data_IF_486105900894
#
_entry.id   IF_486105900894
#
_cell.length_a   1.000
_cell.length_b   1.000
_cell.length_c   1.000
_cell.angle_alpha   90.00
_cell.angle_beta   90.00
_cell.angle_gamma   90.00
#
_symmetry.space_group_name_H-M   'P 1'
#
loop_
_entity.id
_entity.type
_entity.pdbx_description
1 polymer ?
#
# COMPACT_ATOMS: atom_id res chain seq x y z
N UNK A 1 14.70 10.41 -16.39
CA UNK A 1 13.47 9.75 -16.23
C UNK A 1 12.26 10.40 -16.44
N UNK A 2 10.86 10.16 -16.97
CA UNK A 2 10.01 11.13 -16.85
C UNK A 2 9.12 10.64 -15.55
N UNK A 3 8.70 11.51 -14.90
CA UNK A 3 7.93 11.59 -13.76
C UNK A 3 6.52 11.03 -13.90
N UNK A 4 5.70 10.83 -12.94
CA UNK A 4 4.11 10.49 -12.77
C UNK A 4 3.97 11.34 -13.38
N UNK A 5 2.69 10.80 -14.75
CA UNK A 5 1.91 11.79 -15.49
C UNK A 5 0.50 11.39 -15.71
N UNK A 6 0.16 12.57 -15.06
CA UNK A 6 -1.99 12.78 -14.61
C UNK A 6 -2.68 12.74 -15.87
N UNK A 7 -3.19 12.06 -16.66
CA UNK A 7 -4.23 12.21 -17.92
C UNK A 7 -5.73 11.94 -17.19
N UNK A 8 -6.25 13.17 -17.49
CA UNK A 8 -8.03 12.92 -17.17
C UNK A 8 -8.90 13.03 -18.53
N UNK A 9 -8.73 13.34 -19.54
CA UNK A 9 -8.91 13.38 -21.20
C UNK A 9 -10.05 12.20 -20.93
N UNK A 10 -10.10 10.80 -20.98
CA UNK A 10 -10.71 10.23 -21.07
C UNK A 10 -12.24 10.48 -19.87
N UNK A 11 -11.91 11.37 -18.99
CA UNK A 11 -12.86 11.61 -17.63
C UNK A 11 -13.66 13.20 -18.75
N UNK A 12 -13.56 13.61 -19.89
CA UNK A 12 -14.09 14.88 -20.19
C UNK A 12 -15.39 14.58 -20.92
N UNK A 13 -15.96 13.31 -21.45
CA UNK A 13 -17.55 13.03 -21.81
C UNK A 13 -18.06 12.81 -20.99
N UNK A 14 -18.13 12.55 -19.49
CA UNK A 14 -19.14 12.28 -18.31
C UNK A 14 -18.90 13.71 -17.16
N UNK A 15 -17.70 14.04 -16.93
CA UNK A 15 -17.84 15.56 -16.29
C UNK A 15 -17.06 16.45 -17.00
N UNK A 16 -17.68 17.87 -17.31
CA UNK A 16 -17.25 18.99 -18.05
C UNK A 16 -15.74 19.67 -16.88
N UNK A 17 -15.20 20.31 -17.66
CA UNK A 17 -14.07 21.04 -17.47
C UNK A 17 -14.44 21.99 -16.14
N UNK A 18 -15.95 22.84 -16.03
CA UNK A 18 -16.31 23.49 -15.70
C UNK A 18 -17.06 22.72 -14.10
N UNK A 19 -17.61 21.66 -14.29
CA UNK A 19 -18.11 20.81 -13.40
C UNK A 19 -16.62 20.04 -12.35
N UNK A 20 -15.33 19.80 -12.88
CA UNK A 20 -14.30 19.78 -11.93
C UNK A 20 -13.60 21.16 -11.38
N UNK A 21 -13.64 22.14 -12.35
CA UNK A 21 -13.65 23.22 -11.96
C UNK A 21 -14.07 23.69 -10.68
N UNK A 22 -15.65 23.68 -10.38
CA UNK A 22 -16.33 23.99 -9.64
C UNK A 22 -15.99 23.18 -7.99
N UNK A 23 -15.14 21.85 -7.95
CA UNK A 23 -14.15 21.92 -6.45
C UNK A 23 -13.14 22.58 -6.48
N UNK A 24 -12.42 23.67 -7.12
CA UNK A 24 -11.09 23.99 -6.80
C UNK A 24 -11.31 24.72 -5.35
N UNK A 25 -12.28 25.70 -5.50
CA UNK A 25 -12.29 26.34 -4.04
C UNK A 25 -12.22 25.15 -2.52
N UNK A 26 -12.91 24.14 -3.14
CA UNK A 26 -12.92 22.69 -1.83
C UNK A 26 -11.53 22.52 -1.86
N UNK A 27 -11.21 22.30 -3.22
CA UNK A 27 -9.80 21.54 -2.87
C UNK A 27 -8.85 22.57 -2.77
N UNK A 28 -8.78 23.49 -2.89
CA UNK A 28 -7.33 24.76 -2.47
C UNK A 28 -7.80 24.70 -0.94
N UNK A 29 -9.00 24.92 -0.15
CA UNK A 29 -8.98 24.72 0.91
C UNK A 29 -8.89 23.63 1.62
N UNK A 30 -8.72 22.32 1.08
CA UNK A 30 -8.38 21.01 1.90
C UNK A 30 -6.98 21.18 1.59
N UNK A 31 -6.28 21.20 0.32
CA UNK A 31 -4.58 21.81 0.33
C UNK A 31 -4.04 22.87 1.51
N UNK A 32 -5.01 23.36 1.82
CA UNK A 32 -4.39 24.56 2.88
C UNK A 32 -4.73 24.09 3.49
N UNK A 33 -5.36 23.42 4.52
CA UNK A 33 -5.83 22.58 5.75
C UNK A 33 -4.48 21.55 5.72
N UNK A 34 -4.17 20.88 5.00
CA UNK A 34 -3.07 19.86 4.62
C UNK A 34 -1.73 20.83 5.32
N UNK A 35 -1.65 21.96 4.57
CA UNK A 35 -0.28 22.48 4.86
C UNK A 35 -0.14 23.23 5.59
N UNK A 36 -1.38 23.97 6.30
CA UNK A 36 -1.77 24.37 7.96
C UNK A 36 -2.02 23.31 8.97
N UNK A 37 -2.23 22.57 8.65
CA UNK A 37 -2.64 21.45 10.16
C UNK A 37 -3.57 22.48 10.94
N UNK A 38 -4.85 22.87 9.60
CA UNK A 38 -5.94 22.85 10.36
C UNK A 38 -7.18 22.42 10.34
N UNK A 39 -6.82 21.52 9.81
CA UNK A 39 -8.18 20.37 8.92
C UNK A 39 -8.59 19.42 10.21
N UNK A 40 -9.64 18.47 10.18
CA UNK A 40 -10.21 17.18 11.45
C UNK A 40 -8.69 16.49 11.31
N UNK A 41 -8.24 15.84 12.20
CA UNK A 41 -7.42 14.87 12.05
C UNK A 41 -6.11 15.81 11.69
N UNK A 42 -5.51 16.95 12.33
CA UNK A 42 -4.09 17.47 12.19
C UNK A 42 -3.18 17.05 12.66
N UNK A 43 -3.17 15.84 13.79
CA UNK A 43 -2.65 14.95 14.45
C UNK A 43 -2.36 14.11 13.85
N UNK A 44 -2.50 13.59 12.58
CA UNK A 44 -1.60 12.63 12.17
C UNK A 44 -1.12 13.25 10.68
N UNK A 45 -1.02 15.10 10.68
CA UNK A 45 -0.07 15.26 9.06
C UNK A 45 1.62 15.18 9.14
N UNK A 46 2.54 14.10 10.22
CA UNK A 46 3.50 13.72 10.41
C UNK A 46 4.38 13.46 9.05
N UNK A 47 3.68 12.81 8.08
CA UNK A 47 3.91 12.15 7.01
C UNK A 47 4.08 13.28 5.62
N UNK A 48 3.39 14.30 5.93
CA UNK A 48 2.94 15.55 4.73
C UNK A 48 4.60 16.12 4.38
N UNK A 49 5.63 15.77 5.53
CA UNK A 49 7.34 16.82 4.88
C UNK A 49 8.11 15.08 5.20
N UNK A 50 7.47 14.30 5.49
CA UNK A 50 8.66 13.29 5.39
C UNK A 50 9.70 12.89 5.15
N UNK A 51 9.29 12.76 3.05
CA UNK A 51 10.58 12.63 2.36
C UNK A 51 11.38 13.67 2.31
N UNK A 52 11.03 15.14 2.65
CA UNK A 52 11.97 15.96 2.98
C UNK A 52 12.30 15.75 4.24
N UNK A 53 12.27 15.67 5.51
CA UNK A 53 12.35 16.31 6.59
C UNK A 53 13.47 14.60 7.28
N UNK A 54 13.17 13.52 6.92
CA UNK A 54 13.72 12.59 6.76
C UNK A 54 15.27 12.46 7.16
N UNK A 55 15.93 12.55 8.50
CA UNK A 55 17.18 12.67 8.57
C UNK A 55 17.86 11.16 7.90
N UNK A 56 18.71 11.86 7.34
CA UNK A 56 20.13 11.27 6.74
C UNK A 56 20.56 10.16 7.88
N UNK A 57 21.07 10.44 8.91
CA UNK A 57 21.13 9.33 10.01
C UNK A 57 20.49 8.44 10.26
N UNK A 58 18.76 8.54 10.20
CA UNK A 58 18.21 7.62 10.15
C UNK A 58 18.40 6.79 9.01
N UNK A 59 18.35 7.46 7.89
CA UNK A 59 18.07 6.26 6.65
C UNK A 59 19.64 5.53 6.82
N UNK A 60 20.84 5.63 7.35
CA UNK A 60 22.17 5.26 7.52
C UNK A 60 22.39 4.08 8.45
N UNK A 61 21.18 4.52 9.98
CA UNK A 61 21.09 3.40 10.24
C UNK A 61 20.30 2.26 9.78
N UNK A 62 18.96 2.72 9.56
CA UNK A 62 18.14 1.45 8.89
C UNK A 62 19.05 0.93 7.73
N UNK A 63 19.82 1.10 6.87
CA UNK A 63 20.53 0.38 6.17
C UNK A 63 21.33 -0.62 6.67
N UNK A 64 22.26 0.06 7.56
CA UNK A 64 23.23 -0.76 9.18
C UNK A 64 22.62 -2.08 8.92
N UNK A 65 21.31 -2.01 9.97
CA UNK A 65 20.44 -2.09 10.20
C UNK A 65 19.91 -3.72 9.66
N UNK A 66 19.17 -3.26 8.01
CA UNK A 66 18.91 -3.84 7.13
C UNK A 66 20.15 -4.91 6.81
N UNK A 67 21.44 -4.47 6.64
CA UNK A 67 22.20 -5.16 6.36
C UNK A 67 23.03 -6.36 7.26
N UNK A 68 22.73 -6.20 8.59
CA UNK A 68 23.32 -7.03 9.67
C UNK A 68 22.33 -8.18 9.68
N UNK A 69 20.24 -7.99 9.11
CA UNK A 69 19.95 -8.72 9.03
C UNK A 69 19.96 -9.46 7.71
N UNK A 70 20.35 -8.52 6.77
CA UNK A 70 20.64 -9.33 5.36
C UNK A 70 21.81 -10.26 5.18
N UNK A 71 22.90 -10.42 6.17
CA UNK A 71 24.12 -10.90 6.23
C UNK A 71 24.06 -12.29 7.19
N UNK A 72 23.19 -11.92 7.95
CA UNK A 72 23.13 -12.86 9.36
C UNK A 72 21.61 -14.22 9.09
N UNK A 73 20.95 -13.78 8.26
CA UNK A 73 20.00 -14.12 8.31
C UNK A 73 19.49 -15.22 6.75
N UNK A 74 18.81 -16.28 6.80
CA UNK A 74 18.14 -16.48 5.50
C UNK A 74 16.54 -15.73 4.96
N UNK A 75 15.98 -15.94 6.11
CA UNK A 75 14.69 -15.14 6.22
C UNK A 75 14.33 -14.55 7.48
N UNK A 76 13.77 -12.63 6.96
CA UNK A 76 13.26 -11.80 7.59
C UNK A 76 11.77 -12.19 7.79
N UNK A 77 11.16 -12.41 8.92
CA UNK A 77 9.85 -12.36 9.12
C UNK A 77 9.34 -10.62 9.45
N UNK A 78 8.57 -10.05 8.29
CA UNK A 78 8.09 -8.50 8.97
C UNK A 78 6.69 -9.18 9.50
N UNK A 79 6.60 -8.58 10.99
CA UNK A 79 5.16 -9.12 11.18
C UNK A 79 4.15 -7.69 11.44
N UNK A 80 3.26 -7.59 10.79
CA UNK A 80 2.45 -6.43 10.97
C UNK A 80 1.27 -6.32 10.02
N UNK A 81 -0.04 -5.78 10.58
CA UNK A 81 -1.48 -5.52 10.09
C UNK A 81 -1.32 -4.39 8.85
N UNK A 82 -2.56 -4.60 8.25
CA UNK A 82 -2.58 -3.31 7.89
C UNK A 82 -1.83 -2.16 7.06
N UNK A 83 -1.47 -1.36 7.72
CA UNK A 83 -0.66 -0.12 7.33
C UNK A 83 1.15 -0.79 7.91
N UNK A 84 1.34 -1.65 8.78
CA UNK A 84 2.42 -2.29 8.97
C UNK A 84 2.94 -3.54 8.26
N UNK A 85 2.15 -3.54 6.98
CA UNK A 85 2.63 -4.52 6.27
C UNK A 85 2.36 -4.20 4.50
N UNK A 86 1.58 -3.64 4.56
CA UNK A 86 0.61 -3.59 2.58
C UNK A 86 1.67 -2.71 2.32
N UNK A 87 2.14 -1.51 2.71
CA UNK A 87 3.03 -0.52 1.86
C UNK A 87 4.15 -0.66 1.91
N UNK A 88 5.04 -1.59 2.64
CA UNK A 88 6.44 -2.60 2.85
C UNK A 88 6.41 -3.47 1.75
N UNK A 89 4.94 -4.47 1.40
CA UNK A 89 4.54 -5.28 0.65
C UNK A 89 4.45 -5.16 -0.48
N UNK A 90 3.84 -3.79 -0.99
CA UNK A 90 3.65 -3.19 -2.67
C UNK A 90 4.81 -3.08 -2.82
N UNK A 91 6.02 -2.25 -2.16
CA UNK A 91 7.32 -1.89 -3.02
C UNK A 91 8.17 -2.77 -3.24
N UNK A 92 7.86 -3.90 -2.35
CA UNK A 92 8.99 -5.19 -2.44
C UNK A 92 8.65 -6.05 -3.51
N UNK A 93 7.11 -6.25 -3.68
CA UNK A 93 6.42 -6.89 -4.74
C UNK A 93 6.83 -6.52 -6.25
N UNK A 94 6.90 -5.07 -5.86
CA UNK A 94 6.58 -4.25 -7.31
C UNK A 94 8.41 -4.23 -8.03
N UNK A 95 9.03 -4.45 -7.04
CA UNK A 95 10.47 -4.42 -7.52
C UNK A 95 11.40 -5.50 -7.84
N UNK A 96 10.47 -6.92 -6.66
CA UNK A 96 11.11 -8.31 -6.65
C UNK A 96 10.76 -8.76 -8.43
N UNK A 97 11.79 -9.70 -8.79
CA UNK A 97 11.66 -10.50 -9.36
C UNK A 97 10.57 -11.79 -9.32
N UNK A 98 9.34 -11.91 -10.33
CA UNK A 98 8.11 -12.55 -10.29
C UNK A 98 8.23 -14.20 -9.43
N UNK A 99 10.03 -14.95 -9.58
CA UNK A 99 10.15 -15.97 -9.49
C UNK A 99 10.93 -16.26 -8.70
N UNK A 100 11.60 -15.14 -7.79
CA UNK A 100 12.55 -15.21 -6.57
C UNK A 100 12.44 -15.88 -5.67
N UNK A 101 11.54 -16.52 -5.40
CA UNK A 101 11.13 -17.60 -4.46
C UNK A 101 11.82 -18.85 -5.23
N UNK A 102 11.79 -19.09 -6.85
CA UNK A 102 12.74 -20.21 -7.47
C UNK A 102 14.01 -19.91 -7.53
N UNK A 103 14.67 -18.87 -7.13
CA UNK A 103 15.81 -18.65 -7.33
C UNK A 103 16.99 -18.49 -6.34
N UNK A 104 18.32 -19.05 -6.32
CA UNK A 104 18.84 -18.53 -5.24
C UNK A 104 18.63 -16.90 -4.38
N UNK A 105 18.95 -16.84 -3.37
CA UNK A 105 18.76 -15.81 -2.77
C UNK A 105 20.19 -14.67 -2.77
N UNK A 106 20.49 -13.34 -3.13
CA UNK A 106 21.10 -12.40 -2.42
C UNK A 106 21.11 -12.47 -1.93
N UNK A 107 20.57 -12.54 -0.79
CA UNK A 107 20.27 -11.65 0.69
C UNK A 107 19.14 -12.89 1.62
N UNK A 108 18.91 -12.45 2.95
CA UNK A 108 17.94 -12.28 3.26
C UNK A 108 16.35 -12.47 2.88
N UNK A 109 15.51 -13.66 2.58
CA UNK A 109 14.13 -13.39 2.01
C UNK A 109 13.16 -12.48 2.68
N UNK A 110 12.25 -11.79 2.73
CA UNK A 110 11.53 -10.88 3.47
C UNK A 110 10.01 -11.44 3.31
N UNK A 111 9.16 -12.34 4.51
CA UNK A 111 8.57 -12.71 4.40
C UNK A 111 7.43 -12.07 5.68
N UNK A 112 6.16 -12.14 4.98
CA UNK A 112 5.14 -11.53 6.05
C UNK A 112 4.51 -12.27 7.01
N UNK A 113 4.02 -11.98 8.09
CA UNK A 113 3.42 -12.80 9.38
C UNK A 113 2.64 -11.54 9.83
N UNK A 114 1.18 -11.87 10.55
CA UNK A 114 0.80 -11.43 11.13
C UNK A 114 -0.07 -10.47 10.33
N UNK A 115 -0.47 -10.31 9.60
CA UNK A 115 -1.47 -9.91 8.88
C UNK A 115 -3.10 -10.58 8.51
N UNK A 116 -3.08 -12.07 8.74
CA UNK A 116 -4.05 -12.82 9.26
C UNK A 116 -3.87 -13.58 10.43
N UNK A 117 -4.35 -14.32 11.01
CA UNK A 117 -4.70 -15.62 12.28
C UNK A 117 -5.01 -17.40 11.91
N UNK A 118 -4.41 -17.43 10.26
CA UNK A 118 -4.67 -18.76 9.73
C UNK A 118 -3.67 -19.29 10.12
N UNK A 119 -4.52 -20.51 10.80
CA UNK A 119 -3.38 -21.45 11.48
C UNK A 119 -2.71 -22.50 10.32
N UNK A 120 -3.36 -22.57 9.78
CA UNK A 120 -2.15 -23.50 8.14
C UNK A 120 -1.61 -22.48 7.86
N UNK A 121 -1.63 -21.43 7.65
CA UNK A 121 -0.48 -20.13 7.16
C UNK A 121 0.13 -20.33 8.34
N UNK A 122 0.22 -20.47 9.64
CA UNK A 122 1.28 -20.20 10.76
C UNK A 122 2.10 -21.17 10.83
N UNK A 123 1.33 -22.31 10.26
CA UNK A 123 2.07 -23.91 10.19
C UNK A 123 3.19 -23.73 9.43
N UNK A 124 2.57 -23.49 8.10
CA UNK A 124 3.50 -23.82 6.86
C UNK A 124 4.89 -22.88 7.18
N UNK A 125 4.69 -21.51 7.44
CA UNK A 125 5.55 -20.17 7.98
C UNK A 125 6.47 -21.12 9.15
N UNK A 126 6.14 -21.75 10.30
CA UNK A 126 6.84 -22.24 11.36
C UNK A 126 7.70 -23.72 10.40
N UNK A 127 6.93 -24.52 9.82
CA UNK A 127 7.64 -25.48 9.08
C UNK A 127 8.66 -24.74 8.11
N UNK A 128 8.59 -24.05 7.50
CA UNK A 128 9.24 -23.38 6.44
C UNK A 128 10.64 -22.93 7.29
N UNK A 129 10.24 -22.57 8.63
CA UNK A 129 11.65 -21.26 9.33
C UNK A 129 12.55 -22.45 10.43
N UNK A 130 12.20 -23.75 9.99
CA UNK A 130 12.78 -24.84 11.26
C UNK A 130 14.23 -25.13 10.38
N UNK A 131 15.15 -25.11 11.73
CA UNK A 131 16.39 -25.46 11.46
C UNK A 131 17.03 -24.20 9.85
N UNK A 132 16.65 -22.33 9.88
CA UNK A 132 16.92 -21.76 9.26
C UNK A 132 17.35 -20.66 9.83
N UNK A 133 18.06 -19.60 9.63
CA UNK A 133 18.36 -18.88 10.47
C UNK A 133 17.33 -17.63 10.05
N UNK A 134 16.90 -17.15 10.37
CA UNK A 134 15.51 -16.35 10.54
C UNK A 134 15.87 -14.90 11.75
N UNK A 135 15.48 -13.56 11.09
CA UNK A 135 15.56 -12.53 11.86
C UNK A 135 13.61 -11.67 12.08
N UNK A 136 13.28 -11.23 12.67
CA UNK A 136 11.90 -10.94 13.28
C UNK A 136 12.06 -9.12 13.29
N UNK A 137 11.20 -8.46 12.05
CA UNK A 137 10.70 -7.37 12.74
C UNK A 137 9.16 -6.88 12.92
N UNK A 138 9.24 -6.37 13.71
CA UNK A 138 7.97 -6.65 14.51
C UNK A 138 7.46 -5.28 14.84
N UNK A 139 6.58 -4.87 14.35
CA UNK A 139 5.57 -3.60 13.98
C UNK A 139 4.60 -3.66 14.39
N UNK A 140 4.10 -2.83 15.71
CA UNK A 140 3.30 -2.59 16.22
C UNK A 140 3.85 -1.52 17.16
N UNK A 141 2.54 -0.24 17.09
CA UNK A 141 2.53 1.16 17.80
C UNK A 141 2.46 0.20 19.16
N UNK A 142 1.06 -0.23 19.39
CA UNK A 142 0.91 -0.70 20.76
C UNK A 142 2.00 -2.27 21.60
N UNK A 143 1.95 -3.07 20.35
CA UNK A 143 2.45 -4.60 20.72
C UNK A 143 1.21 -5.19 21.02
N UNK A 144 0.07 -5.21 21.45
CA UNK A 144 -1.17 -5.51 21.88
C UNK A 144 -2.19 -5.87 20.53
N UNK A 145 -1.50 -5.42 19.33
CA UNK A 145 -2.85 -5.59 18.27
C UNK A 145 -2.58 -7.32 18.06
N UNK A 146 -3.82 -8.29 17.97
CA UNK A 146 -4.31 -9.47 18.30
C UNK A 146 -3.35 -10.10 17.42
N UNK A 147 -3.70 -9.69 15.74
CA UNK A 147 -2.59 -10.46 14.84
C UNK A 147 -1.23 -10.44 14.91
N UNK A 148 -0.62 -9.60 14.81
CA UNK A 148 0.81 -9.53 14.66
C UNK A 148 1.07 -9.95 16.12
N UNK A 149 0.82 -9.72 17.62
CA UNK A 149 1.32 -10.42 18.87
C UNK A 149 1.03 -11.78 18.78
N UNK A 150 0.17 -12.68 18.08
CA UNK A 150 0.01 -13.86 18.01
C UNK A 150 1.23 -14.35 17.59
N UNK A 151 1.76 -13.95 16.41
CA UNK A 151 2.58 -14.19 15.11
C UNK A 151 4.23 -13.73 15.69
N UNK A 152 4.07 -13.08 16.58
CA UNK A 152 5.30 -12.66 17.19
C UNK A 152 5.57 -13.63 18.64
N UNK A 153 4.45 -13.89 19.28
CA UNK A 153 4.71 -14.98 20.64
C UNK A 153 4.91 -16.09 19.43
N UNK A 154 4.75 -16.90 19.01
CA UNK A 154 5.18 -18.16 17.95
C UNK A 154 6.77 -17.90 17.37
N UNK A 155 6.73 -17.13 16.90
CA UNK A 155 8.23 -16.59 15.74
C UNK A 155 8.93 -16.64 17.24
N UNK A 156 9.06 -15.64 17.71
CA UNK A 156 10.39 -15.37 18.99
C UNK A 156 10.06 -16.54 19.49
N UNK A 157 9.53 -17.57 20.50
CA UNK A 157 10.04 -18.53 20.65
C UNK A 157 10.89 -19.30 20.30
N UNK A 158 10.21 -19.77 18.64
CA UNK A 158 10.89 -20.62 17.84
C UNK A 158 12.39 -19.49 17.97
N UNK A 159 12.31 -18.52 17.32
CA UNK A 159 13.54 -17.95 17.34
C UNK A 159 14.61 -18.35 18.18
N UNK A 160 13.84 -18.33 19.57
CA UNK A 160 14.92 -18.34 20.61
C UNK A 160 15.47 -19.60 20.59
N UNK A 161 14.26 -20.66 21.12
CA UNK A 161 15.01 -22.50 21.02
C UNK A 161 15.33 -22.80 19.84
N UNK A 162 15.82 -22.13 19.00
CA UNK A 162 16.33 -23.02 17.58
C UNK A 162 18.27 -21.56 17.52
N UNK A 163 18.13 -20.57 18.30
CA UNK A 163 19.39 -19.89 17.87
C UNK A 163 19.65 -19.38 19.19
N UNK A 164 19.47 -19.21 20.60
CA UNK A 164 19.42 -19.09 21.35
C UNK A 164 19.03 -17.20 21.64
N UNK A 165 18.75 -17.31 22.94
CA UNK A 165 18.69 -15.76 23.39
C UNK A 165 19.61 -14.63 22.57
N UNK A 166 20.89 -14.79 22.78
CA UNK A 166 21.55 -13.74 22.54
C UNK A 166 21.38 -13.16 21.08
N UNK A 167 21.13 -14.58 20.24
CA UNK A 167 21.17 -14.51 18.77
C UNK A 167 19.58 -13.82 18.27
N UNK A 168 18.79 -14.32 19.53
CA UNK A 168 17.56 -13.39 18.68
C UNK A 168 16.83 -11.91 19.52
N UNK A 169 18.10 -11.80 19.84
CA UNK A 169 18.58 -10.33 20.95
C UNK A 169 19.01 -9.33 19.72
N UNK A 170 19.70 -9.57 19.04
CA UNK A 170 20.67 -9.46 17.35
C UNK A 170 19.66 -9.02 16.53
N UNK A 171 18.51 -9.58 16.02
CA UNK A 171 18.04 -10.11 15.06
C UNK A 171 16.81 -9.79 14.98
N UNK A 172 16.02 -9.42 16.39
CA UNK A 172 14.57 -9.31 16.18
C UNK A 172 14.99 -7.59 16.70
N UNK A 173 14.09 -6.87 15.69
CA UNK A 173 13.88 -5.33 15.57
C UNK A 173 12.35 -4.69 16.24
N UNK A 174 12.06 -3.88 16.76
CA UNK A 174 11.19 -3.56 16.99
C UNK A 174 10.90 -1.99 16.36
N UNK A 175 9.78 -2.25 15.75
CA UNK A 175 9.09 -1.01 15.15
C UNK A 175 8.30 -0.52 15.57
N UNK A 176 7.85 0.90 17.12
CA UNK A 176 6.94 0.46 18.23
C UNK A 176 7.13 2.04 18.54
N UNK A 177 6.38 2.44 19.70
CA UNK A 177 5.40 3.76 20.06
C UNK A 177 7.74 4.29 20.96
N UNK A 178 7.65 4.90 20.67
CA UNK A 178 8.60 5.64 21.33
C UNK A 178 9.02 5.33 22.93
N UNK A 179 7.56 5.21 23.66
CA UNK A 179 8.10 5.53 25.18
C UNK A 179 7.04 4.39 25.79
N UNK A 180 6.15 4.05 25.36
CA UNK A 180 4.76 3.69 25.85
C UNK A 180 4.55 2.30 25.16
N UNK A 181 3.63 0.69 25.47
CA UNK A 181 2.94 -0.42 24.88
C UNK A 181 4.17 -1.20 25.34
N UNK A 182 3.41 -2.52 25.38
CA UNK A 182 3.84 -3.60 25.33
C UNK A 182 5.20 -4.07 24.65
N UNK A 183 5.42 -3.65 23.21
CA UNK A 183 6.52 -3.91 22.48
C UNK A 183 7.58 -2.96 22.85
N UNK A 184 7.46 -1.90 23.11
CA UNK A 184 8.81 -1.17 24.01
C UNK A 184 9.40 -1.64 24.80
N UNK A 185 8.39 -1.84 26.25
CA UNK A 185 9.05 -2.28 27.27
C UNK A 185 9.90 -3.64 27.02
N UNK A 186 9.10 -4.51 26.44
CA UNK A 186 9.74 -5.93 25.83
C UNK A 186 10.85 -5.75 25.10
N UNK A 187 10.70 -4.86 24.03
CA UNK A 187 12.05 -4.36 23.44
C UNK A 187 13.36 -3.85 24.36
N UNK A 188 12.82 -3.05 25.28
CA UNK A 188 13.73 -2.50 26.35
C UNK A 188 14.35 -3.30 27.37
N UNK A 189 13.61 -4.56 27.66
CA UNK A 189 14.06 -5.52 28.41
C UNK A 189 14.70 -6.51 28.24
N UNK A 190 14.32 -7.08 26.65
CA UNK A 190 15.09 -7.80 25.41
C UNK A 190 16.20 -6.80 25.08
N UNK A 191 16.60 -6.02 24.96
CA UNK A 191 17.45 -5.37 24.44
C UNK A 191 17.71 -5.40 22.70
N UNK A 192 16.14 -5.35 22.24
CA UNK A 192 16.07 -5.01 20.81
C UNK A 192 16.49 -4.35 20.31
N UNK A 193 17.11 -3.77 18.95
CA UNK A 193 16.93 -2.42 18.12
C UNK A 193 15.76 -2.16 18.05
N UNK A 194 15.43 -0.49 17.59
CA UNK A 194 14.21 -0.32 17.65
C UNK A 194 14.18 0.73 16.91
N UNK A 195 13.02 0.88 16.72
CA UNK A 195 12.93 2.33 15.50
C UNK A 195 11.20 2.57 16.03
N UNK A 196 10.90 4.11 15.75
CA UNK A 196 9.99 4.63 16.32
C UNK A 196 8.47 4.88 15.41
N UNK A 197 7.55 4.49 15.62
CA UNK A 197 6.26 4.50 14.90
C UNK A 197 5.76 6.28 15.40
N UNK A 198 6.32 7.27 14.54
CA UNK A 198 5.91 8.70 14.84
C UNK A 198 4.20 8.97 15.72
N UNK A 199 3.90 9.11 16.65
CA UNK A 199 2.61 10.14 17.25
C UNK A 199 1.35 10.30 16.08
N UNK A 200 2.15 11.05 14.82
CA UNK A 200 1.49 12.28 14.46
C UNK A 200 1.35 11.56 12.55
N UNK A 201 1.96 10.19 12.82
CA UNK A 201 1.89 9.45 11.03
C UNK A 201 0.55 7.96 11.43
N UNK A 202 -0.59 8.41 10.49
CA UNK A 202 -1.44 7.58 10.87
C UNK A 202 -0.58 5.99 10.09
N UNK A 203 -1.32 4.69 10.18
CA UNK A 203 -0.80 3.48 9.24
C UNK A 203 -0.70 3.58 8.36
N UNK A 204 -1.47 3.57 7.06
CA UNK A 204 -1.83 3.89 6.24
C UNK A 204 -1.05 4.52 5.69
N UNK A 205 -0.84 5.29 5.98
CA UNK A 205 0.76 6.89 5.46
C UNK A 205 1.81 6.71 5.90
N UNK A 206 2.18 5.38 6.41
CA UNK A 206 3.40 4.74 7.37
C UNK A 206 4.54 4.56 6.41
N UNK A 207 4.22 3.99 5.14
CA UNK A 207 5.37 3.58 4.19
C UNK A 207 6.58 4.04 4.03
N UNK A 208 6.81 5.66 4.15
CA UNK A 208 8.27 6.63 4.46
C UNK A 208 8.64 6.69 5.77
N UNK A 209 8.32 5.91 6.63
CA UNK A 209 8.67 5.59 7.95
C UNK A 209 9.80 4.53 7.87
N UNK A 210 10.11 4.57 9.11
CA UNK A 210 10.99 3.19 9.57
C UNK A 210 9.68 1.93 9.21
N UNK A 211 8.58 1.91 9.36
CA UNK A 211 7.65 0.90 9.18
C UNK A 211 7.49 0.24 8.56
N UNK A 212 8.04 1.29 6.93
CA UNK A 212 8.13 0.89 5.19
C UNK A 212 9.39 0.36 5.09
N UNK A 213 9.97 1.43 5.42
CA UNK A 213 11.74 1.47 4.76
C UNK A 213 12.51 0.13 5.25
N UNK A 214 12.32 0.28 6.88
CA UNK A 214 13.40 -0.97 6.80
C UNK A 214 12.97 -2.59 6.68
N UNK A 215 11.70 -3.02 6.12
CA UNK A 215 11.76 -4.28 5.86
C UNK A 215 11.88 -3.73 4.11
N UNK A 216 11.95 -3.38 3.29
CA UNK A 216 12.32 -3.02 1.71
C UNK A 216 13.76 -2.90 1.58
N UNK A 217 14.61 -1.80 2.85
CA UNK A 217 16.18 -1.93 3.03
C UNK A 217 16.61 -3.46 3.25
N UNK A 218 15.98 -4.25 4.23
CA UNK A 218 15.82 -5.76 4.32
C UNK A 218 15.83 -6.61 2.83
N UNK A 219 14.53 -6.13 2.20
CA UNK A 219 14.75 -7.05 1.10
C UNK A 219 15.78 -7.07 -0.19
N UNK A 220 16.29 -5.48 -0.09
CA UNK A 220 17.71 -4.99 -0.17
C UNK A 220 17.06 -3.95 -1.67
N UNK A 221 16.46 -3.28 -1.49
CA UNK A 221 15.66 -1.92 -2.52
C UNK A 221 16.30 -0.95 -1.66
N UNK A 222 16.97 0.06 -2.50
CA UNK A 222 17.09 1.42 -2.52
C UNK A 222 16.17 2.11 -1.88
N UNK A 223 16.20 2.21 -0.54
CA UNK A 223 15.41 3.30 0.11
C UNK A 223 15.68 4.75 -0.03
N UNK A 224 16.73 5.51 -0.43
CA UNK A 224 17.13 6.12 -0.56
C UNK A 224 16.32 7.00 -1.92
N UNK A 225 16.72 6.26 -3.46
CA UNK A 225 15.77 5.95 -4.34
C UNK A 225 14.34 6.19 -4.17
N UNK A 226 13.74 5.74 -3.73
CA UNK A 226 12.25 5.84 -2.72
C UNK A 226 11.87 7.11 -2.32
N UNK A 227 12.77 7.40 -1.01
CA UNK A 227 12.46 8.71 -0.50
C UNK A 227 12.87 9.77 -1.56
N UNK A 228 13.79 9.80 -2.19
CA UNK A 228 14.26 10.75 -3.71
C UNK A 228 12.79 11.28 -4.36
N UNK A 229 12.18 10.06 -5.26
CA UNK A 229 11.10 10.06 -5.76
C UNK A 229 9.69 10.48 -4.97
N UNK A 230 9.42 10.08 -3.88
CA UNK A 230 8.66 10.88 -2.65
C UNK A 230 8.62 12.14 -2.52
N UNK A 231 10.19 12.56 -2.37
CA UNK A 231 10.44 14.16 -2.26
C UNK A 231 10.35 14.96 -3.62
N UNK A 232 10.58 13.97 -4.34
CA UNK A 232 10.07 15.02 -5.61
C UNK A 232 8.58 15.00 -5.90
N UNK A 233 7.86 14.20 -5.69
CA UNK A 233 6.62 14.61 -5.76
C UNK A 233 5.86 15.38 -4.60
N UNK A 234 6.53 15.29 -3.69
CA UNK A 234 6.58 16.45 -2.42
C UNK A 234 6.19 17.47 -3.14
N UNK A 235 7.53 18.22 -4.01
CA UNK A 235 7.46 19.43 -4.41
C UNK A 235 6.61 19.32 -5.59
N UNK A 236 5.94 18.64 -6.20
CA UNK A 236 5.14 18.08 -7.56
C UNK A 236 3.73 19.15 -6.94
N UNK A 237 3.53 18.59 -5.96
CA UNK A 237 1.84 18.69 -5.11
C UNK A 237 1.56 19.70 -4.31
N UNK A 238 2.73 20.95 -4.41
CA UNK A 238 2.93 21.91 -3.26
C UNK A 238 1.91 22.96 -4.09
N UNK A 239 1.43 23.31 -5.07
CA UNK A 239 0.25 24.15 -6.01
C UNK A 239 -0.96 24.30 -5.59
N UNK A 240 -1.51 25.28 -5.73
CA UNK A 240 -3.29 24.99 -5.44
C UNK A 240 -3.70 25.46 -6.81
N UNK A 241 -3.17 24.44 -7.91
CA UNK A 241 -3.74 24.54 -8.89
C UNK A 241 -3.70 23.31 -9.79
N UNK A 242 -4.32 23.50 -11.67
CA UNK A 242 -4.11 21.94 -12.07
C UNK A 242 -2.72 21.60 -12.31
N UNK A 243 -1.50 22.30 -12.12
CA UNK A 243 0.09 21.63 -12.55
C UNK A 243 -0.16 20.77 -11.03
N UNK A 244 -0.60 20.61 -9.99
CA UNK A 244 -0.58 19.97 -9.47
C UNK A 244 -1.42 18.70 -9.77
N UNK A 245 -1.05 17.38 -9.82
CA UNK A 245 -1.73 16.00 -10.36
C UNK A 245 -2.17 15.77 -8.73
N UNK A 246 -2.00 16.01 -7.59
CA UNK A 246 -2.70 15.20 -6.55
C UNK A 246 -4.16 16.17 -6.66
N UNK A 247 -4.04 17.72 -6.42
CA UNK A 247 -5.03 18.47 -6.53
C UNK A 247 -5.80 18.09 -7.32
N UNK A 248 -5.64 18.16 -8.57
CA UNK A 248 -6.54 17.82 -10.22
C UNK A 248 -7.03 16.52 -9.66
N UNK A 249 -6.24 14.90 -9.48
CA UNK A 249 -6.56 13.86 -9.33
C UNK A 249 -7.85 13.94 -8.41
N UNK A 250 -7.76 14.63 -6.92
CA UNK A 250 -8.62 14.61 -5.89
C UNK A 250 -9.91 15.08 -6.49
N UNK A 251 -9.79 16.78 -7.16
CA UNK A 251 -10.90 16.89 -7.38
C UNK A 251 -11.90 16.37 -9.17
N UNK A 252 -11.08 15.40 -9.60
CA UNK A 252 -11.45 14.77 -10.93
C UNK A 252 -12.46 13.55 -10.29
N UNK A 253 -12.27 12.82 -8.96
CA UNK A 253 -12.78 11.75 -8.42
C UNK A 253 -14.00 12.72 -7.38
N UNK A 254 -14.00 13.69 -7.14
CA UNK A 254 -14.65 14.10 -6.40
C UNK A 254 -16.10 14.60 -7.51
N UNK A 255 -15.67 15.38 -8.41
CA UNK A 255 -16.57 15.44 -9.52
C UNK A 255 -17.29 13.90 -10.32
N UNK A 256 -16.22 13.38 -10.40
CA UNK A 256 -17.31 11.81 -10.52
C UNK A 256 -17.68 11.65 -9.43
N UNK A 257 -18.03 11.49 -8.26
CA UNK A 257 -18.56 10.90 -7.22
C UNK A 257 -20.31 12.15 -7.09
N UNK A 258 -19.97 12.99 -7.49
CA UNK A 258 -20.86 13.99 -7.48
C UNK A 258 -21.77 13.56 -8.69
N UNK A 259 -21.40 13.26 -9.94
CA UNK A 259 -21.90 12.48 -10.66
C UNK A 259 -22.92 11.04 -10.38
N UNK A 260 -22.76 10.73 -9.32
CA UNK A 260 -23.21 9.31 -8.91
C UNK A 260 -21.98 8.08 -9.14
N UNK A 261 -20.72 8.55 -9.86
CA UNK A 261 -20.09 7.18 -9.46
C UNK A 261 -19.25 7.13 -8.46
N UNK A 262 -19.75 5.75 -7.62
CA UNK A 262 -19.46 5.84 -6.05
C UNK A 262 -18.42 4.67 -5.85
N UNK A 263 -17.47 4.05 -7.19
CA UNK A 263 -16.66 3.11 -7.09
C UNK A 263 -15.98 3.22 -7.94
N UNK A 264 -14.72 3.45 -7.31
CA UNK A 264 -13.48 3.45 -8.08
C UNK A 264 -12.49 2.34 -8.35
N UNK A 265 -12.29 1.72 -9.15
CA UNK A 265 -11.43 0.46 -9.84
C UNK A 265 -9.65 1.11 -10.18
N UNK A 266 -9.14 0.69 -9.13
CA UNK A 266 -7.25 1.11 -9.88
C UNK A 266 -7.37 -0.10 -10.39
N UNK A 267 -6.83 0.17 -11.59
CA UNK A 267 -6.64 -0.56 -12.63
C UNK A 267 -4.93 -1.17 -12.87
N UNK A 268 -4.53 -1.82 -12.98
CA UNK A 268 -3.18 -2.52 -13.60
C UNK A 268 -3.12 -3.15 -14.22
N UNK A 269 -1.73 -3.50 -15.79
CA UNK A 269 -1.67 -4.24 -16.34
C UNK A 269 -0.21 -4.78 -16.73
N UNK A 270 0.23 -4.60 -15.42
CA UNK A 270 1.81 -5.13 -14.06
C UNK A 270 1.72 -5.77 -13.70
N UNK A 271 1.31 -7.27 -12.97
CA UNK A 271 1.17 -8.42 -11.94
C UNK A 271 1.90 -7.79 -10.58
N UNK A 272 3.07 -7.10 -10.95
CA UNK A 272 4.06 -6.75 -10.09
C UNK A 272 2.58 -5.75 -8.95
N UNK A 273 2.05 -4.77 -9.51
CA UNK A 273 1.36 -3.79 -8.96
C UNK A 273 0.04 -4.32 -7.95
N UNK A 274 0.04 -5.70 -7.71
CA UNK A 274 -1.24 -6.31 -7.41
C UNK A 274 -1.30 -5.65 -5.69
N UNK A 275 -0.18 -5.58 -5.39
CA UNK A 275 0.04 -4.92 -3.51
C UNK A 275 0.09 -3.47 -3.40
N UNK A 276 0.29 -2.85 -4.47
CA UNK A 276 -0.09 -1.71 -4.96
C UNK A 276 -1.56 -1.12 -4.71
N UNK A 277 -2.07 -1.83 -5.70
CA UNK A 277 -4.01 -2.00 -5.26
C UNK A 277 -4.43 -2.32 -3.60
N UNK A 278 -4.11 -3.11 -3.76
CA UNK A 278 -3.73 -3.71 -1.71
C UNK A 278 -3.82 -2.37 -1.20
N UNK A 279 -2.26 -2.09 -0.64
CA UNK A 279 -2.30 -0.81 -0.27
C UNK A 279 -3.48 0.61 -0.42
N UNK A 280 -3.35 0.90 -1.64
CA UNK A 280 -4.34 2.10 -2.12
C UNK A 280 -5.56 1.88 -1.51
N UNK A 281 -6.48 0.45 -1.76
CA UNK A 281 -7.65 0.28 -1.07
C UNK A 281 -7.51 0.62 0.48
N UNK A 282 -6.27 0.58 1.42
CA UNK A 282 -6.43 0.76 2.86
C UNK A 282 -6.53 2.31 2.61
N UNK A 283 -5.44 2.72 2.13
CA UNK A 283 -5.84 4.15 1.66
C UNK A 283 -6.68 4.97 1.81
N UNK A 284 -7.59 4.30 0.56
CA UNK A 284 -8.71 5.58 0.26
C UNK A 284 -10.14 4.84 0.78
N UNK A 285 -10.12 3.63 1.34
CA UNK A 285 -11.27 2.94 1.89
C UNK A 285 -11.16 3.60 3.63
N UNK A 286 -10.20 3.79 4.06
CA UNK A 286 -10.01 3.91 5.84
C UNK A 286 -9.72 5.25 5.95
N UNK A 287 -10.16 6.12 5.18
CA UNK A 287 -9.81 7.99 4.76
C UNK A 287 -10.92 8.25 4.44
N UNK A 288 -11.80 7.59 3.15
CA UNK A 288 -12.77 8.64 2.93
C UNK A 288 -14.54 7.54 3.42
N UNK A 289 -14.43 6.30 3.81
CA UNK A 289 -15.77 5.57 3.72
C UNK A 289 -15.88 6.04 5.37
N UNK A 290 -16.69 7.32 5.36
CA UNK A 290 -17.17 7.71 6.65
C UNK A 290 -18.42 8.06 6.68
N UNK A 291 -19.38 8.41 7.31
CA UNK A 291 -20.27 9.30 7.75
C UNK A 291 -21.22 8.83 6.53
N UNK A 292 -21.46 7.43 6.23
CA UNK A 292 -22.37 7.23 5.30
C UNK A 292 -21.87 7.86 3.65
N UNK A 293 -20.61 8.27 3.31
CA UNK A 293 -19.92 9.09 2.16
C UNK A 293 -18.39 8.06 1.49
N UNK A 294 -18.26 8.43 0.81
CA UNK A 294 -17.00 8.04 -0.16
C UNK A 294 -16.90 7.27 -1.03
N UNK A 295 -16.39 7.20 -1.63
CA UNK A 295 -15.87 6.39 -2.81
C UNK A 295 -15.17 5.12 -2.70
N UNK A 296 -15.94 3.94 -2.82
CA UNK A 296 -15.64 2.71 -2.84
C UNK A 296 -14.39 2.33 -3.77
N UNK A 297 -13.47 1.85 -2.95
CA UNK A 297 -11.81 1.79 -3.42
C UNK A 297 -12.28 -0.17 -3.72
N UNK A 298 -12.11 -0.35 -5.15
CA UNK A 298 -11.90 -1.52 -5.45
C UNK A 298 -10.48 -1.95 -6.76
N UNK A 299 -9.85 -2.99 -6.87
CA UNK A 299 -8.64 -2.94 -7.62
C UNK A 299 -8.21 -4.58 -8.14
N UNK A 300 -8.56 -4.45 -9.85
CA UNK A 300 -8.10 -5.05 -10.68
C UNK A 300 -6.73 -5.46 -11.58
N UNK A 301 -6.32 -6.86 -11.64
CA UNK A 301 -4.83 -6.99 -12.17
C UNK A 301 -5.54 -7.39 -13.50
N UNK A 302 -5.60 -6.50 -14.57
CA UNK A 302 -5.84 -7.01 -16.20
C UNK A 302 -4.45 -7.27 -16.68
N UNK A 303 -4.65 -8.56 -17.59
CA UNK A 303 -5.52 -9.15 -18.68
C UNK A 303 -6.53 -10.05 -17.31
N UNK A 304 -5.91 -10.84 -16.57
CA UNK A 304 -6.62 -11.70 -16.32
C UNK A 304 -7.75 -11.49 -15.36
N UNK A 305 -7.81 -10.41 -14.82
CA UNK A 305 -9.61 -9.92 -14.56
C UNK A 305 -10.19 -9.12 -15.56
N UNK A 306 -9.71 -9.21 -16.67
CA UNK A 306 -11.00 -8.78 -17.77
C UNK A 306 -11.75 -10.01 -18.34
N UNK A 307 -11.21 -11.52 -17.59
CA UNK A 307 -11.69 -12.76 -17.77
C UNK A 307 -12.35 -13.02 -16.32
N UNK A 308 -12.73 -11.85 -15.64
CA UNK A 308 -13.39 -11.63 -14.47
C UNK A 308 -14.57 -10.65 -14.29
N UNK A 309 -13.73 -9.92 -13.83
CA UNK A 309 -14.57 -8.44 -13.88
C UNK A 309 -15.16 -7.77 -14.60
N UNK A 310 -14.31 -8.08 -16.11
CA UNK A 310 -14.34 -7.15 -17.36
C UNK A 310 -15.82 -7.08 -17.92
N UNK A 311 -16.89 -8.42 -17.35
CA UNK A 311 -18.53 -8.30 -18.02
C UNK A 311 -18.74 -7.22 -17.43
N UNK A 312 -18.84 -7.12 -15.84
CA UNK A 312 -19.42 -6.11 -15.05
C UNK A 312 -19.33 -4.64 -15.42
N UNK A 313 -17.57 -4.18 -15.57
CA UNK A 313 -17.68 -3.21 -16.04
C UNK A 313 -18.15 -2.69 -17.26
N UNK A 314 -18.05 -3.31 -18.12
CA UNK A 314 -18.42 -3.28 -19.56
C UNK A 314 -20.05 -3.04 -19.65
N UNK A 315 -20.67 -3.98 -18.77
CA UNK A 315 -22.35 -3.81 -18.73
C UNK A 315 -23.06 -3.89 -17.92
N UNK A 316 -22.44 -3.72 -16.03
CA UNK A 316 -22.95 -3.57 -15.18
C UNK A 316 -23.27 -2.23 -15.30
N UNK A 317 -23.73 -1.77 -14.04
CA UNK A 317 -23.95 -0.52 -13.21
C UNK A 317 -22.84 0.61 -13.72
N UNK A 318 -24.02 2.03 -14.12
CA UNK A 318 -22.68 2.85 -14.44
C UNK A 318 -22.53 3.47 -13.22
N UNK A 319 -22.43 3.26 -12.29
CA UNK A 319 -21.80 3.34 -10.33
C UNK A 319 -20.19 3.72 -10.44
N UNK A 320 -19.55 2.86 -11.53
CA UNK A 320 -18.18 3.12 -11.60
C UNK A 320 -17.60 3.97 -11.99
N UNK A 321 -16.34 4.27 -11.77
CA UNK A 321 -14.84 5.05 -13.04
C UNK A 321 -13.49 4.05 -12.71
N UNK A 322 -12.94 4.16 -13.67
CA UNK A 322 -11.57 3.72 -13.44
C UNK A 322 -10.19 4.50 -13.64
N UNK A 323 -9.33 4.15 -12.75
CA UNK A 323 -8.02 4.82 -12.18
C UNK A 323 -6.70 3.87 -13.03
N UNK A 324 -6.36 4.40 -14.24
CA UNK A 324 -5.87 3.17 -14.98
C UNK A 324 -3.94 3.34 -14.83
N UNK A 325 -3.67 2.71 -14.09
CA UNK A 325 -1.50 2.80 -13.94
C UNK A 325 -1.11 1.78 -14.82
N UNK A 326 -0.49 2.73 -15.94
CA UNK A 326 0.11 2.18 -17.33
C UNK A 326 1.62 2.34 -16.47
N UNK A 327 2.60 1.35 -17.12
CA UNK A 327 4.26 1.79 -16.70
C UNK A 327 4.78 1.85 -18.64
N UNK A 328 5.15 2.76 -18.46
CA UNK A 328 5.69 3.32 -19.84
C UNK A 328 7.15 2.40 -20.46
N UNK A 329 7.91 2.20 -19.33
CA UNK A 329 9.27 1.13 -19.87
C UNK A 329 9.04 0.05 -19.01
N UNK A 330 9.48 -1.22 -19.42
CA UNK A 330 9.87 -2.06 -18.58
C UNK A 330 11.51 -2.46 -18.11
N UNK A 331 11.61 -3.26 -17.53
CA UNK A 331 12.83 -3.57 -17.38
C UNK A 331 13.70 -4.31 -18.60
N UNK A 332 12.60 -5.01 -18.81
CA UNK A 332 12.90 -6.39 -19.94
C UNK A 332 12.44 -6.66 -21.42
N UNK A 333 12.81 -7.10 -22.07
CA UNK A 333 12.14 -7.14 -23.35
C UNK A 333 12.05 -8.61 -23.95
N UNK A 334 10.91 -8.59 -24.49
CA UNK A 334 10.64 -10.29 -24.86
C UNK A 334 9.59 -9.82 -26.19
N UNK A 335 10.31 -10.75 -27.28
CA UNK A 335 9.95 -10.72 -28.44
C UNK A 335 8.98 -11.76 -28.98
N UNK A 336 7.59 -11.89 -29.34
CA UNK A 336 6.64 -12.88 -29.56
C UNK A 336 7.54 -13.98 -31.05
N UNK A 337 7.72 -15.07 -30.95
CA UNK A 337 8.16 -15.62 -31.82
C UNK A 337 7.47 -15.74 -33.14
N UNK A 338 7.82 -16.16 -34.13
CA UNK A 338 6.62 -16.72 -35.43
C UNK A 338 6.80 -18.20 -35.18
N UNK A 339 5.77 -18.82 -35.33
CA UNK A 339 5.65 -20.50 -35.55
C UNK A 339 5.05 -20.44 -37.29
N UNK A 340 6.15 -21.73 -37.62
CA UNK A 340 5.60 -22.07 -39.04
C UNK A 340 4.35 -22.29 -39.88
N UNK A 341 3.61 -23.13 -38.60
CA UNK A 341 2.35 -23.76 -38.54
C UNK A 341 1.21 -22.81 -38.42
N UNK A 342 1.73 -21.69 -37.59
CA UNK A 342 0.46 -20.43 -37.44
C UNK A 342 -0.76 -21.08 -37.00
N UNK A 343 -0.88 -22.37 -36.07
CA UNK A 343 -2.29 -23.19 -35.86
C UNK A 343 -2.76 -22.13 -34.91
N UNK A 344 -2.39 -21.67 -34.07
CA UNK A 344 -3.02 -20.38 -32.83
C UNK A 344 -3.43 -19.06 -33.79
N UNK A 345 -3.05 -18.92 -34.96
CA UNK A 345 -3.26 -17.52 -35.22
C UNK A 345 -2.42 -15.84 -34.99
N UNK A 346 -1.51 -16.18 -34.33
CA UNK A 346 -0.56 -15.38 -33.78
C UNK A 346 0.31 -14.42 -34.86
N UNK A 347 0.66 -15.36 -35.71
CA UNK A 347 1.51 -14.73 -36.55
C UNK A 347 1.25 -13.42 -36.82
N UNK A 348 0.13 -12.49 -37.34
CA UNK A 348 0.23 -11.03 -37.31
C UNK A 348 0.66 -10.41 -36.05
N UNK A 349 0.88 -10.79 -34.67
CA UNK A 349 1.86 -9.84 -33.87
C UNK A 349 3.51 -10.40 -33.37
N UNK A 350 3.73 -11.89 -34.67
CA UNK A 350 5.31 -12.24 -34.60
C UNK A 350 5.86 -11.11 -34.97
N UNK A 351 6.96 -10.83 -33.61
CA UNK A 351 8.19 -9.69 -34.13
C UNK A 351 8.06 -8.63 -33.62
N UNK A 352 6.74 -8.64 -32.20
CA UNK A 352 6.20 -7.63 -31.79
C UNK A 352 7.10 -8.15 -30.31
N UNK A 353 7.08 -6.68 -29.66
CA UNK A 353 6.87 -7.44 -28.14
C UNK A 353 6.08 -7.29 -27.49
N UNK A 354 6.05 -8.20 -26.00
CA UNK A 354 4.81 -8.79 -25.42
C UNK A 354 4.29 -7.11 -24.84
N UNK A 355 5.03 -6.57 -24.32
CA UNK A 355 4.91 -5.37 -23.96
C UNK A 355 4.09 -4.05 -24.82
N UNK A 356 4.09 -4.21 -26.26
CA UNK A 356 3.39 -3.42 -27.37
C UNK A 356 1.84 -3.92 -27.02
N UNK A 357 1.79 -5.64 -27.80
CA UNK A 357 0.74 -6.22 -27.02
C UNK A 357 -0.18 -5.85 -26.23
N UNK A 358 0.37 -6.02 -24.82
CA UNK A 358 -0.05 -5.37 -23.53
C UNK A 358 -0.63 -4.31 -23.40
N UNK A 359 0.45 -3.14 -24.42
CA UNK A 359 -0.21 -1.74 -24.36
C UNK A 359 -1.71 -1.56 -25.42
N UNK A 360 -1.38 -2.40 -25.95
CA UNK A 360 -2.72 -2.45 -27.13
C UNK A 360 -3.81 -2.65 -25.86
N UNK A 361 -3.55 -3.99 -25.30
CA UNK A 361 -4.79 -4.44 -24.95
C UNK A 361 -5.25 -3.59 -23.90
N UNK A 362 -4.40 -2.65 -23.06
CA UNK A 362 -4.60 -1.42 -21.74
C UNK A 362 -5.74 -0.56 -23.16
N UNK A 363 -5.28 -0.03 -24.17
CA UNK A 363 -5.82 1.42 -24.82
C UNK A 363 -7.06 1.05 -25.11
N UNK A 364 -7.05 -0.67 -25.91
CA UNK A 364 -8.21 -1.23 -26.43
C UNK A 364 -9.53 -1.61 -25.40
N UNK A 365 -9.24 -1.85 -24.20
CA UNK A 365 -9.92 -2.14 -22.74
C UNK A 365 -10.58 -0.06 -22.42
N UNK A 366 -9.61 0.54 -22.22
CA UNK A 366 -10.14 1.61 -22.24
C UNK A 366 -10.56 2.64 -23.03
N UNK A 367 -10.60 2.49 -24.20
CA UNK A 367 -11.64 2.89 -25.16
C UNK A 367 -12.84 2.00 -24.93
N UNK A 368 -13.04 0.34 -24.98
CA UNK A 368 -14.48 -0.21 -25.05
C UNK A 368 -14.71 0.33 -23.54
N UNK A 369 -14.36 0.15 -22.37
CA UNK A 369 -14.89 1.04 -21.24
C UNK A 369 -15.26 2.17 -21.36
N UNK A 370 -14.85 2.74 -22.05
CA UNK A 370 -15.27 4.71 -22.24
C UNK A 370 -16.50 4.59 -23.00
N UNK A 371 -16.44 4.24 -24.22
CA UNK A 371 -17.82 4.00 -25.45
C UNK A 371 -18.89 3.10 -24.30
N UNK A 372 -18.31 2.21 -23.48
CA UNK A 372 -19.52 1.72 -22.61
C UNK A 372 -20.20 2.50 -21.22
N UNK A 373 -19.60 3.43 -21.38
CA UNK A 373 -20.07 4.94 -19.87
C UNK A 373 -19.38 4.65 -18.71
N UNK A 374 -17.91 4.28 -18.86
CA UNK A 374 -16.88 4.30 -17.82
C UNK A 374 -15.92 4.96 -17.56
N UNK A 375 -16.05 6.34 -16.72
CA UNK A 375 -14.90 7.50 -17.16
C UNK A 375 -13.52 6.76 -16.46
N UNK A 376 -12.60 7.05 -17.55
CA UNK A 376 -11.16 6.72 -16.92
C UNK A 376 -10.34 8.09 -16.67
N UNK A 377 -9.31 7.70 -15.68
CA UNK A 377 -8.90 8.67 -14.95
C UNK A 377 -7.04 7.54 -15.40
N UNK A 378 -6.21 8.23 -16.07
CA UNK A 378 -5.08 7.28 -16.38
C UNK A 378 -3.81 8.05 -15.90
N UNK A 379 -2.73 7.13 -15.25
CA UNK A 379 -1.94 7.58 -14.88
C UNK A 379 -0.40 6.66 -14.72
N UNK A 380 0.28 7.53 -15.81
CA UNK A 380 1.61 6.96 -16.36
C UNK A 380 3.35 6.99 -15.41
N UNK A 381 3.29 5.72 -15.00
CA UNK A 381 4.66 5.89 -14.46
C UNK A 381 5.68 5.62 -15.62
N UNK A 382 6.81 6.58 -15.43
CA UNK A 382 8.34 6.08 -16.16
C UNK A 382 8.47 4.68 -16.35
N UNK A 383 8.69 4.16 -15.32
CA UNK A 383 9.37 2.79 -15.14
C UNK A 383 8.75 2.26 -13.50
N UNK A 384 8.97 1.04 -13.30
CA UNK A 384 8.86 0.21 -11.70
C UNK A 384 10.37 0.32 -11.42
N UNK A 385 10.88 1.73 -10.96
CA UNK A 385 12.27 1.60 -9.94
C UNK A 385 11.87 2.04 -8.29
N UNK A 386 12.19 1.97 -7.48
CA UNK A 386 12.20 2.62 -6.32
C UNK A 386 11.84 4.11 -6.36
N UNK A 387 12.81 5.28 -7.26
CA UNK A 387 12.10 6.39 -7.23
C UNK A 387 10.65 6.34 -7.58
N UNK A 388 10.49 5.37 -8.55
CA UNK A 388 8.88 6.14 -9.36
C UNK A 388 7.88 5.39 -8.55
N UNK A 389 8.06 4.30 -7.67
CA UNK A 389 7.37 4.02 -6.19
C UNK A 389 7.18 5.00 -5.39
N UNK A 390 8.15 6.04 -4.92
CA UNK A 390 7.97 6.61 -4.14
C UNK A 390 7.38 7.82 -4.16
N UNK A 391 7.35 8.40 -5.76
CA UNK A 391 6.77 9.38 -6.48
C UNK A 391 4.89 8.68 -6.30
N UNK A 392 4.36 7.56 -6.67
CA UNK A 392 3.22 7.01 -6.57
C UNK A 392 2.77 6.81 -5.55
N UNK A 393 3.63 6.56 -4.31
CA UNK A 393 2.81 6.42 -2.44
C UNK A 393 2.60 7.85 -2.52
N UNK A 394 3.89 8.98 -2.50
CA UNK A 394 3.44 10.16 -2.34
C UNK A 394 2.41 11.23 -2.70
N UNK A 395 2.02 11.02 -4.20
CA UNK A 395 1.06 11.42 -5.00
C UNK A 395 -0.32 10.72 -4.26
N UNK A 396 -0.73 9.57 -4.15
CA UNK A 396 -2.12 9.33 -3.60
C UNK A 396 -2.09 9.72 -2.05
N UNK A 397 -0.99 9.60 -1.28
CA UNK A 397 -1.36 10.03 0.07
C UNK A 397 -1.26 11.57 0.34
N UNK A 398 -1.10 12.15 -0.63
CA UNK A 398 -1.12 13.92 -1.00
C UNK A 398 -2.73 13.64 -1.43
N UNK A 399 -3.31 13.50 -2.56
CA UNK A 399 -4.48 13.15 -2.91
C UNK A 399 -5.60 12.62 -2.35
N UNK A 400 -5.75 11.58 -1.55
CA UNK A 400 -6.45 11.53 -0.66
C UNK A 400 -6.57 12.26 0.33
N UNK A 401 -5.75 13.35 1.34
CA UNK A 401 -5.98 14.19 2.29
C UNK A 401 -6.65 14.97 1.40
N UNK A 402 -6.80 15.11 0.27
CA UNK A 402 -6.98 16.18 -0.25
C UNK A 402 -9.14 16.39 -0.64
N UNK A 403 -9.01 15.13 -1.27
CA UNK A 403 -10.12 14.26 -1.34
C UNK A 403 -10.94 14.27 0.13
N UNK A 404 -10.70 13.61 0.74
CA UNK A 404 -10.84 13.79 2.33
C UNK A 404 -11.96 14.99 2.61
N UNK A 405 -11.30 15.91 2.44
CA UNK A 405 -11.19 16.74 2.99
C UNK A 405 -12.17 17.62 2.35
N UNK A 406 -12.80 17.11 0.38
CA UNK A 406 -13.59 17.87 -0.32
C UNK A 406 -14.58 17.42 -0.08
N UNK A 407 -14.49 15.97 0.64
CA UNK A 407 -15.70 15.00 1.12
C UNK A 407 -16.61 15.63 2.31
N UNK A 408 -15.61 16.43 2.69
CA UNK A 408 -16.06 16.75 4.08
C UNK A 408 -16.17 15.65 5.26
N UNK A 409 -15.22 14.92 5.38
CA UNK A 409 -14.71 13.36 6.17
C UNK A 409 -13.05 13.67 6.92
N UNK A 410 -13.11 13.46 8.07
CA UNK A 410 -11.56 13.66 9.01
C UNK A 410 -10.91 12.17 7.82
N UNK A 411 -9.84 12.67 7.25
CA UNK A 411 -9.38 11.83 6.35
C UNK A 411 -8.19 10.38 7.28
N UNK A 412 -7.80 11.18 8.27
CA UNK A 412 -7.03 10.67 9.44
C UNK A 412 -7.44 9.62 10.14
N UNK A 413 -8.90 9.32 11.03
CA UNK A 413 -9.17 8.69 11.68
C UNK A 413 -9.97 7.66 11.01
N UNK A 414 -10.37 6.26 11.97
CA UNK A 414 -10.93 4.93 11.45
C UNK A 414 -11.80 4.71 12.65
N UNK A 415 -12.66 5.02 12.98
CA UNK A 415 -13.70 5.16 14.01
C UNK A 415 -14.33 3.39 13.55
N UNK A 416 -14.78 3.29 11.95
CA UNK A 416 -15.16 2.58 11.93
C UNK A 416 -14.86 0.61 12.33
N UNK A 417 -13.33 0.70 12.26
CA UNK A 417 -12.64 -0.48 12.54
C UNK A 417 -12.68 -0.89 14.60
N UNK A 418 -13.21 -0.29 14.89
CA UNK A 418 -13.41 -0.57 16.75
C UNK A 418 -14.61 -1.29 17.33
N UNK A 419 -15.44 -1.31 16.16
CA UNK A 419 -16.50 -2.10 16.62
C UNK A 419 -16.68 -3.71 16.00
N UNK A 420 -15.46 -4.38 15.54
CA UNK A 420 -14.72 -5.73 15.17
C UNK A 420 -14.33 -6.08 16.49
N UNK A 421 -13.16 -5.11 16.57
CA UNK A 421 -12.27 -5.87 17.90
C UNK A 421 -12.76 -5.78 19.11
N UNK A 422 -14.04 -4.86 19.55
CA UNK A 422 -14.64 -4.61 20.58
C UNK A 422 -15.69 -6.27 20.64
N UNK A 423 -16.09 -6.70 19.65
CA UNK A 423 -16.94 -7.84 19.24
C UNK A 423 -16.00 -9.30 19.40
N UNK A 424 -14.74 -9.04 18.99
CA UNK A 424 -13.76 -10.23 19.22
C UNK A 424 -13.29 -10.42 20.81
N UNK A 425 -12.83 -9.24 21.20
CA UNK A 425 -12.89 -9.68 22.73
C UNK A 425 -13.34 -9.94 23.45
N UNK A 426 -14.37 -9.58 23.47
CA UNK A 426 -16.15 -9.92 23.95
C UNK A 426 -15.97 -11.35 23.78
N UNK A 427 -15.86 -12.00 22.73
CA UNK A 427 -16.32 -13.42 22.23
C UNK A 427 -14.81 -14.19 22.63
N UNK A 428 -13.98 -13.84 22.93
CA UNK A 428 -12.69 -14.03 23.23
C UNK A 428 -12.47 -14.26 25.07
N UNK A 429 -13.72 -13.91 25.39
CA UNK A 429 -13.67 -13.11 26.94
C UNK A 429 -12.49 -12.74 27.52
N UNK A 430 -12.18 -11.48 26.72
CA UNK A 430 -11.02 -11.16 27.11
C UNK A 430 -11.40 -10.16 28.72
N UNK A 431 -10.30 -10.12 29.37
CA UNK A 431 -10.53 -9.45 30.82
C UNK A 431 -11.21 -7.86 30.82
N UNK A 432 -11.87 -7.48 31.50
CA UNK A 432 -12.36 -6.04 31.29
C UNK A 432 -13.38 -6.21 30.31
N UNK A 433 -14.07 -6.82 29.40
CA UNK A 433 -14.99 -7.19 28.67
C UNK A 433 -16.38 -8.14 28.79
N UNK A 434 -15.98 -8.54 30.23
CA UNK A 434 -17.00 -9.22 30.80
C UNK A 434 -18.61 -9.07 30.46
N UNK A 435 -18.98 -7.77 30.14
CA UNK A 435 -20.11 -7.03 29.69
C UNK A 435 -20.46 -7.20 28.80
N UNK A 436 -19.89 -6.51 28.01
CA UNK A 436 -19.51 -7.27 26.43
C UNK A 436 -20.09 -8.37 26.01
N UNK A 437 -19.21 -9.60 26.69
CA UNK A 437 -18.97 -11.04 27.11
C UNK A 437 -20.52 -11.27 26.94
N UNK A 438 -21.04 -11.37 27.78
CA UNK A 438 -22.37 -11.51 28.29
C UNK A 438 -23.31 -11.15 27.39
N UNK A 439 -23.73 -9.42 26.82
CA UNK A 439 -24.19 -8.96 25.74
C UNK A 439 -23.97 -9.87 24.62
N UNK A 440 -23.06 -10.02 24.02
CA UNK A 440 -22.77 -10.96 22.95
C UNK A 440 -23.40 -12.26 22.59
N UNK A 441 -23.19 -12.98 23.89
CA UNK A 441 -23.23 -14.23 23.83
C UNK A 441 -25.45 -14.32 23.97
N UNK A 442 -26.21 -13.41 24.56
CA UNK A 442 -27.22 -13.27 24.21
C UNK A 442 -27.76 -12.88 22.90
N UNK A 443 -27.10 -12.24 22.06
CA UNK A 443 -27.29 -12.12 20.72
C UNK A 443 -27.20 -13.35 19.74
N UNK A 444 -25.74 -14.47 19.87
CA UNK A 444 -26.05 -15.75 19.34
C UNK A 444 -26.93 -17.50 19.97
N UNK A 445 -28.02 -16.63 20.59
CA UNK A 445 -28.80 -17.69 21.26
C UNK A 445 -30.12 -17.18 20.01
#
# INVERSE_FOLDING_TARGET
MKNLELNIKHVAEFVTKSQIDAFDSAAANGLEQLEKGTGDGNDFLGWMHLPSATPESLVADIEKTAATLRNDCEYVVAIGIGGSYLGAKAVIEALSDSFAAYKPASGARVIFAGQNIGEDYTHELVSLLKGKKFGIIVISKSGTTTEPAIAFRILKEMLEAQEGKEFASKHIVAVTDAKRGALRSLATEEGYATYVIEDNVGGRFSVLTPVGLLPIAVAGFDIRALLDGAKAMEAATAAADDSNPAYLYAKTRNALYAEGKKTEILVNYNPKLHYLGEWWKQLYGESEGKEHKGIFPAAVDNSTDLHSMGQWIQEGERTIFETVISVAEQQHEMVIPSDAANLDGLNYIAGKRIDEVNKMAELGTVIAHVDGGVPNIHITLGSLTERCLGEIIYFFEKACGISGYILGVNPFNQPGVEAYKKNMFALLNKPGYEAESKAIQAKLK
#
